data_IF_872996600414
#
_entry.id   IF_872996600414
#
_cell.length_a   1.000
_cell.length_b   1.000
_cell.length_c   1.000
_cell.angle_alpha   90.00
_cell.angle_beta   90.00
_cell.angle_gamma   90.00
#
_symmetry.space_group_name_H-M   'P 1'
#
loop_
_entity.id
_entity.type
_entity.pdbx_description
1 polymer ?
#
# COMPACT_ATOMS: atom_id res chain seq x y z
N UNK A 1 -16.48 -10.19 2.22
CA UNK A 1 -14.69 -9.52 2.01
C UNK A 1 -14.79 -9.59 0.39
N UNK A 2 -14.04 -8.46 -0.29
CA UNK A 2 -13.99 -7.48 -1.49
C UNK A 2 -12.87 -8.79 -1.73
N UNK A 3 -12.68 -9.05 -2.82
CA UNK A 3 -11.34 -9.62 -3.43
C UNK A 3 -10.40 -8.30 -3.77
N UNK A 4 -9.09 -8.54 -2.95
CA UNK A 4 -8.83 -7.79 -3.43
C UNK A 4 -7.70 -8.18 -4.96
N UNK A 5 -7.06 -7.07 -5.85
CA UNK A 5 -6.75 -7.31 -6.66
C UNK A 5 -5.66 -6.15 -7.02
N UNK A 6 -4.41 -6.71 -6.84
CA UNK A 6 -3.46 -5.40 -8.06
C UNK A 6 -3.04 -5.98 -9.11
N UNK A 7 -2.41 -4.68 -10.01
CA UNK A 7 -2.14 -4.31 -11.27
C UNK A 7 -0.96 -4.66 -10.68
N UNK A 8 -0.16 -5.24 -12.10
CA UNK A 8 1.26 -5.79 -12.13
C UNK A 8 2.66 -4.58 -11.78
N UNK A 9 1.98 -3.58 -12.36
CA UNK A 9 2.87 -2.23 -11.95
C UNK A 9 2.74 -1.65 -9.83
N UNK A 10 1.92 -2.66 -9.29
CA UNK A 10 1.67 -1.99 -7.64
C UNK A 10 2.62 -3.00 -7.23
N UNK A 11 2.69 -4.37 -8.13
CA UNK A 11 3.10 -5.34 -7.23
C UNK A 11 4.77 -4.95 -7.94
N UNK A 12 5.46 -4.39 -8.61
CA UNK A 12 6.51 -3.90 -9.52
C UNK A 12 6.68 -3.18 -8.27
N UNK A 13 5.77 -1.84 -8.35
CA UNK A 13 6.08 -0.96 -7.07
C UNK A 13 6.67 -1.57 -5.54
N UNK A 14 5.87 -2.27 -5.02
CA UNK A 14 6.43 -3.01 -4.27
C UNK A 14 7.25 -3.86 -3.91
N UNK A 15 8.03 -4.47 -4.84
CA UNK A 15 8.75 -4.96 -5.04
C UNK A 15 10.46 -4.09 -4.67
N UNK A 16 9.81 -2.74 -5.79
CA UNK A 16 11.23 -1.70 -5.81
C UNK A 16 10.98 -1.32 -4.20
N UNK A 17 9.88 -0.72 -3.36
CA UNK A 17 10.60 -0.58 -2.03
C UNK A 17 10.75 -1.50 -1.69
N UNK A 18 10.50 -2.62 -1.20
CA UNK A 18 10.96 -3.55 -0.47
C UNK A 18 12.58 -3.62 -0.36
N UNK A 19 12.96 -3.49 -1.96
CA UNK A 19 14.29 -4.04 -2.28
C UNK A 19 15.31 -2.39 -1.84
N UNK A 20 14.80 -1.37 -2.14
CA UNK A 20 15.19 -0.36 -1.51
C UNK A 20 15.53 -0.18 0.00
N UNK A 21 14.67 -1.22 0.76
CA UNK A 21 14.99 -0.94 2.15
C UNK A 21 15.68 -1.85 2.58
N UNK A 22 15.33 -3.31 2.17
CA UNK A 22 16.61 -4.06 2.02
C UNK A 22 18.15 -3.66 1.93
N UNK A 23 18.50 -2.70 1.04
CA UNK A 23 19.42 -2.42 1.03
C UNK A 23 20.48 -1.38 1.86
N UNK A 24 19.35 0.06 1.83
CA UNK A 24 19.24 0.83 3.31
C UNK A 24 19.03 0.47 4.20
N UNK A 25 18.48 0.11 5.05
CA UNK A 25 18.05 -0.66 6.09
C UNK A 25 18.80 -1.69 6.72
N UNK A 26 17.61 -2.68 6.46
CA UNK A 26 17.91 -4.11 6.72
C UNK A 26 16.62 -4.97 5.70
N UNK A 27 16.87 -6.25 6.02
CA UNK A 27 15.99 -7.34 5.80
C UNK A 27 14.35 -7.50 6.46
N UNK A 28 15.00 -7.08 7.98
CA UNK A 28 13.84 -6.92 8.55
C UNK A 28 12.70 -5.36 8.88
N UNK A 29 13.33 -4.54 8.17
CA UNK A 29 12.75 -3.59 7.95
C UNK A 29 12.12 -3.36 7.07
N UNK A 30 12.29 -4.10 5.73
CA UNK A 30 12.15 -4.17 4.32
C UNK A 30 10.76 -4.83 4.84
N UNK A 31 10.46 -5.79 5.60
CA UNK A 31 9.56 -6.83 5.59
C UNK A 31 8.74 -6.11 6.80
N UNK A 32 9.22 -4.82 7.06
CA UNK A 32 8.32 -4.23 8.67
C UNK A 32 7.36 -3.63 7.88
N UNK A 33 7.84 -2.62 6.32
CA UNK A 33 7.06 -1.86 5.31
C UNK A 33 6.08 -3.14 4.35
N UNK A 34 6.59 -4.11 4.05
CA UNK A 34 5.56 -5.07 3.60
C UNK A 34 4.55 -5.22 3.92
N UNK A 35 4.75 -6.01 5.04
CA UNK A 35 3.37 -6.59 6.15
C UNK A 35 2.50 -5.25 6.48
N UNK A 36 3.02 -3.87 6.81
CA UNK A 36 2.03 -2.60 6.91
C UNK A 36 1.05 -2.41 6.01
N UNK A 37 1.63 -2.23 4.53
CA UNK A 37 0.77 -2.05 3.51
C UNK A 37 0.20 -3.04 3.35
N UNK A 38 0.52 -4.30 3.45
CA UNK A 38 -0.46 -5.42 3.03
C UNK A 38 -1.73 -5.59 4.36
N UNK A 39 -1.26 -4.95 5.25
CA UNK A 39 -2.43 -4.51 6.34
C UNK A 39 -3.30 -3.33 6.12
N UNK A 40 -2.89 -2.40 5.67
CA UNK A 40 -3.54 -1.22 5.03
C UNK A 40 -4.41 -1.56 3.76
N UNK A 41 -4.11 -2.74 2.85
CA UNK A 41 -4.58 -2.98 1.74
C UNK A 41 -6.14 -4.13 1.90
N UNK A 42 -5.61 -4.99 2.90
CA UNK A 42 -7.00 -5.76 3.79
C UNK A 42 -8.19 -4.65 4.63
N UNK A 43 -7.30 -3.71 4.99
CA UNK A 43 -8.25 -2.47 6.00
C UNK A 43 -9.12 -1.80 4.98
N UNK A 44 -8.49 -1.36 3.49
CA UNK A 44 -9.35 -1.07 2.38
C UNK A 44 -9.99 -1.92 1.56
N UNK A 45 -10.03 -3.17 1.41
CA UNK A 45 -10.72 -4.25 0.96
C UNK A 45 -12.14 -4.46 2.11
N UNK A 46 -11.88 -4.13 3.27
CA UNK A 46 -13.18 -4.33 4.42
C UNK A 46 -13.99 -2.77 4.07
N UNK A 47 -12.92 -1.71 4.20
CA UNK A 47 -13.86 -0.90 4.22
C UNK A 47 -13.84 0.27 2.95
N UNK A 48 -13.87 0.29 1.64
CA UNK A 48 -13.53 1.58 1.11
C UNK A 48 -13.76 2.51 0.76
N UNK A 49 -15.05 2.88 1.75
CA UNK A 49 -14.94 4.49 2.39
C UNK A 49 -13.61 5.05 2.79
N UNK A 50 -12.84 4.46 3.74
CA UNK A 50 -12.08 5.30 4.30
C UNK A 50 -10.67 5.93 3.44
N UNK A 51 -10.81 5.69 1.67
CA UNK A 51 -9.95 6.35 1.16
C UNK A 51 -10.49 7.62 0.57
N UNK A 52 -9.51 8.74 1.10
CA UNK A 52 -9.65 10.43 0.30
C UNK A 52 -10.15 10.19 -0.92
N UNK A 53 -11.37 10.70 -1.50
CA UNK A 53 -11.26 10.71 -2.96
C UNK A 53 -10.28 12.12 -3.16
N UNK A 54 -10.15 11.80 -4.55
CA UNK A 54 -8.76 12.85 -5.66
C UNK A 54 -9.28 13.36 -6.67
N UNK A 55 -10.48 13.53 -6.90
CA UNK A 55 -11.39 14.37 -8.32
C UNK A 55 -10.39 14.90 -9.28
N UNK A 56 -9.35 15.61 -8.87
CA UNK A 56 -7.98 16.34 -9.30
C UNK A 56 -7.81 15.13 -10.39
N UNK A 57 -7.27 14.15 -9.92
CA UNK A 57 -6.78 12.77 -10.52
C UNK A 57 -7.95 12.47 -11.19
N UNK A 58 -8.61 11.91 -10.84
CA UNK A 58 -9.87 11.15 -11.37
C UNK A 58 -11.30 10.68 -10.20
N UNK A 59 -12.19 10.58 -10.78
CA UNK A 59 -13.34 10.49 -9.76
C UNK A 59 -13.36 8.89 -9.24
N UNK A 60 -12.91 8.03 -9.54
CA UNK A 60 -12.77 6.77 -9.21
C UNK A 60 -11.61 6.31 -8.52
N UNK A 61 -11.28 7.46 -8.21
CA UNK A 61 -9.24 7.19 -7.45
C UNK A 61 -9.78 7.72 -6.23
N UNK A 62 -9.13 7.00 -5.41
CA UNK A 62 -9.06 7.11 -3.83
C UNK A 62 -7.61 6.93 -3.13
N UNK A 63 -7.21 7.79 -2.25
CA UNK A 63 -5.85 7.53 -1.46
C UNK A 63 -6.30 7.10 -0.40
N UNK A 64 -5.15 6.44 0.10
CA UNK A 64 -4.97 6.02 1.67
C UNK A 64 -4.21 6.41 2.42
N UNK A 65 -3.89 7.69 3.14
CA UNK A 65 -3.11 8.12 3.83
C UNK A 65 -2.96 7.74 5.41
N UNK A 66 -2.15 6.65 6.03
CA UNK A 66 -2.72 6.38 7.27
C UNK A 66 -0.74 6.62 7.80
N UNK A 67 -0.32 6.65 9.00
CA UNK A 67 0.64 7.07 8.92
C UNK A 67 1.51 5.96 9.40
N UNK A 68 2.32 5.25 8.62
CA UNK A 68 2.76 4.30 8.79
C UNK A 68 4.18 4.71 9.96
N UNK A 69 4.02 4.08 10.97
CA UNK A 69 4.52 4.50 12.48
C UNK A 69 6.03 3.49 11.93
N UNK A 70 7.12 4.47 11.51
CA UNK A 70 8.48 3.67 11.29
C UNK A 70 9.29 3.89 12.40
#
# INVERSE_FOLDING_TARGET
MARLVMRQAAIDDLTDIWEYLLETWSEAQADKYYEMIKLACQEIAQNPSLGRAYPEISHNVRGYDRAIAC
#
